data_IF_090383683719
#
_entry.id   IF_090383683719
#
_cell.length_a   1.000
_cell.length_b   1.000
_cell.length_c   1.000
_cell.angle_alpha   90.00
_cell.angle_beta   90.00
_cell.angle_gamma   90.00
#
_symmetry.space_group_name_H-M   'P 1'
#
loop_
_entity.id
_entity.type
_entity.pdbx_description
1 polymer ?
#
# COMPACT_ATOMS: atom_id res chain seq x y z
N UNK A 1 -18.45 1.19 5.82
CA UNK A 1 -18.39 1.75 4.85
C UNK A 1 -18.81 0.73 3.57
N UNK A 2 -19.21 1.20 2.98
CA UNK A 2 -19.03 -0.06 1.63
C UNK A 2 -17.74 -0.43 1.14
N UNK A 3 -17.53 -1.75 0.71
CA UNK A 3 -16.00 -2.11 0.39
C UNK A 3 -15.79 -1.57 -1.00
N UNK A 4 -14.85 -1.26 -1.47
CA UNK A 4 -14.14 -0.27 -1.91
C UNK A 4 -13.91 -1.69 -3.23
N UNK A 5 -14.29 -0.89 -4.73
CA UNK A 5 -14.26 -2.10 -5.91
C UNK A 5 -12.62 -2.52 -5.70
N UNK A 6 -12.22 -3.34 -6.43
CA UNK A 6 -11.22 -4.00 -6.22
C UNK A 6 -10.00 -3.33 -7.30
N UNK A 7 -10.44 -2.63 -7.89
CA UNK A 7 -9.84 -1.49 -9.27
C UNK A 7 -9.43 -0.30 -8.24
N UNK A 8 -10.06 -0.35 -7.22
CA UNK A 8 -9.41 1.08 -6.24
C UNK A 8 -8.11 1.06 -5.99
N UNK A 9 -7.70 -0.49 -5.47
CA UNK A 9 -6.23 -0.57 -5.05
C UNK A 9 -5.23 -1.31 -5.87
N UNK A 10 -4.11 -0.56 -5.43
CA UNK A 10 -2.84 -0.93 -6.18
C UNK A 10 -2.10 -2.10 -4.71
N UNK A 11 -1.68 -2.89 -5.41
CA UNK A 11 -0.47 -3.87 -5.39
C UNK A 11 0.77 -3.52 -4.96
N UNK A 12 1.03 -3.52 -3.57
CA UNK A 12 2.74 -3.44 -3.64
C UNK A 12 3.46 -4.68 -3.00
N UNK A 13 4.74 -5.57 -3.40
CA UNK A 13 5.02 -6.56 -2.51
C UNK A 13 6.64 -6.71 -3.01
N UNK A 14 7.45 -7.84 -2.54
CA UNK A 14 8.90 -8.21 -2.45
C UNK A 14 8.86 -9.14 -2.44
N UNK A 15 8.34 -9.78 -3.18
CA UNK A 15 8.40 -11.52 -3.54
C UNK A 15 8.09 -12.71 -2.34
N UNK A 16 8.02 -11.68 -1.23
CA UNK A 16 7.51 -13.19 -0.18
C UNK A 16 6.36 -12.43 0.34
N UNK A 17 6.03 -11.40 0.28
CA UNK A 17 4.40 -10.52 1.00
C UNK A 17 4.04 -9.66 -0.43
N UNK A 18 2.89 -9.58 -0.24
CA UNK A 18 2.41 -7.93 -0.78
C UNK A 18 1.23 -7.26 0.27
N UNK A 19 0.67 -6.73 -0.23
CA UNK A 19 0.08 -5.71 0.46
C UNK A 19 -1.09 -4.84 -0.73
N UNK A 20 -2.13 -4.71 -0.11
CA UNK A 20 -3.12 -4.06 -1.08
C UNK A 20 -3.69 -2.53 -0.56
N UNK A 21 -3.25 -1.02 -1.36
CA UNK A 21 -3.34 0.11 -0.77
C UNK A 21 -4.06 0.65 -1.67
N UNK A 22 -5.24 1.08 -1.23
CA UNK A 22 -6.29 1.68 -2.01
C UNK A 22 -5.95 3.23 -2.24
N UNK A 23 -6.70 3.81 -2.84
CA UNK A 23 -6.32 4.79 -3.91
C UNK A 23 -6.98 6.34 -2.43
N UNK A 24 -7.62 5.99 -1.55
CA UNK A 24 -7.49 6.62 -0.52
C UNK A 24 -6.46 6.29 0.60
N UNK A 25 -5.28 5.54 0.24
CA UNK A 25 -3.98 5.99 1.13
C UNK A 25 -3.96 4.40 2.61
N UNK A 26 -5.08 3.94 2.25
CA UNK A 26 -5.20 3.03 3.23
C UNK A 26 -4.59 1.32 2.91
N UNK A 27 -3.73 0.76 4.06
CA UNK A 27 -3.22 -0.43 3.49
C UNK A 27 -4.31 -1.35 4.01
N UNK A 28 -5.35 -2.32 3.31
CA UNK A 28 -6.33 -2.90 4.08
C UNK A 28 -6.13 -4.15 3.78
N UNK A 29 -5.33 -4.78 3.31
CA UNK A 29 -4.77 -6.44 3.27
C UNK A 29 -3.43 -6.33 3.04
N UNK A 30 -3.04 -7.07 4.25
CA UNK A 30 -1.84 -7.48 4.36
C UNK A 30 -1.41 -8.62 5.43
N UNK A 31 -0.64 -9.67 4.91
CA UNK A 31 -0.13 -10.60 5.48
C UNK A 31 1.48 -10.67 6.02
N UNK A 32 1.60 -10.69 6.85
CA UNK A 32 3.34 -10.76 7.12
C UNK A 32 4.34 -12.05 7.97
N UNK A 33 4.99 -12.26 7.60
CA UNK A 33 6.18 -11.89 6.61
C UNK A 33 6.08 -12.15 5.69
N UNK A 34 4.77 -13.16 5.29
CA UNK A 34 5.00 -13.74 4.47
C UNK A 34 3.34 -14.40 3.42
N UNK A 35 3.19 -14.59 2.29
CA UNK A 35 1.38 -14.60 1.75
C UNK A 35 0.73 -15.48 2.67
N UNK A 36 1.05 -16.59 3.05
CA UNK A 36 0.21 -17.51 3.70
C UNK A 36 0.49 -17.50 5.02
N UNK A 37 0.83 -16.53 5.95
CA UNK A 37 1.05 -16.31 7.02
C UNK A 37 -0.43 -15.38 8.17
N UNK A 38 -0.82 -15.53 9.08
CA UNK A 38 -2.34 -14.49 9.10
C UNK A 38 -2.17 -13.47 8.96
N UNK A 39 -3.31 -12.68 8.32
CA UNK A 39 -3.41 -11.01 8.07
C UNK A 39 -3.45 -10.42 8.87
N UNK A 40 -1.99 -8.83 8.61
CA UNK A 40 -2.09 -8.11 9.84
C UNK A 40 -3.52 -7.20 9.55
N UNK A 41 -3.45 -6.83 8.13
CA UNK A 41 -4.54 -6.38 7.73
C UNK A 41 -5.73 -6.79 7.15
N UNK A 42 -7.01 -7.10 7.29
CA UNK A 42 -7.95 -8.13 6.25
C UNK A 42 -9.38 -6.91 6.24
N UNK A 43 -9.32 -5.40 6.40
CA UNK A 43 -10.54 -4.63 5.99
C UNK A 43 -11.34 -4.97 4.36
N UNK A 44 -10.57 -5.74 3.67
CA UNK A 44 -11.15 -6.21 2.70
C UNK A 44 -12.42 -7.20 2.67
N UNK A 45 -12.16 -8.15 3.26
CA UNK A 45 -12.76 -9.16 4.09
C UNK A 45 -13.86 -8.83 5.66
N UNK A 46 -13.43 -7.89 6.45
CA UNK A 46 -14.71 -7.35 7.49
C UNK A 46 -14.17 -6.11 7.41
N UNK A 47 -15.09 -4.58 6.87
CA UNK A 47 -14.63 -3.42 6.80
C UNK A 47 -14.31 -3.03 8.54
N UNK A 48 -14.55 -3.25 9.80
CA UNK A 48 -15.01 -3.17 11.19
C UNK A 48 -13.84 -4.28 11.76
N UNK A 49 -14.07 -4.92 11.86
CA UNK A 49 -13.23 -6.01 12.43
C UNK A 49 -11.74 -6.26 11.77
N UNK A 50 -11.59 -5.98 10.60
CA UNK A 50 -10.31 -6.64 9.77
C UNK A 50 -8.97 -5.72 9.90
N UNK A 51 -9.50 -4.75 10.35
CA UNK A 51 -8.09 -3.63 10.63
C UNK A 51 -7.86 -2.90 9.35
N UNK A 52 -7.04 -1.05 9.16
CA UNK A 52 -6.85 -0.74 8.56
C UNK A 52 -5.26 0.20 9.04
N UNK A 53 -4.16 0.49 7.95
CA UNK A 53 -3.61 1.73 7.82
C UNK A 53 -3.74 2.48 7.56
N UNK A 54 -4.11 3.33 7.45
CA UNK A 54 -4.44 4.49 6.89
C UNK A 54 -3.62 6.07 6.83
N UNK A 55 -3.01 6.71 5.87
CA UNK A 55 -1.87 7.90 5.78
C UNK A 55 -3.60 8.77 4.62
N UNK A 56 -3.99 9.32 5.00
CA UNK A 56 -4.61 10.60 3.48
C UNK A 56 -4.88 11.68 4.51
N UNK A 57 -5.16 12.65 3.87
CA UNK A 57 -5.59 14.17 3.76
C UNK A 57 -6.95 14.37 4.76
N UNK A 58 -6.56 15.68 5.35
CA UNK A 58 -7.83 15.77 6.85
C UNK A 58 -9.25 16.13 6.37
N UNK A 59 -9.15 17.05 4.77
CA UNK A 59 -10.33 17.43 4.34
C UNK A 59 -10.46 16.81 3.14
N UNK A 60 -11.86 17.19 2.45
CA UNK A 60 -11.92 16.29 0.98
C UNK A 60 -10.81 16.54 0.08
N UNK A 61 -10.83 15.08 -0.53
CA UNK A 61 -9.88 15.42 -1.63
C UNK A 61 -10.10 14.52 -2.99
N UNK A 62 -9.76 14.45 -4.07
CA UNK A 62 -9.65 13.44 -5.38
C UNK A 62 -8.18 12.73 -5.40
N UNK A 63 -7.89 11.54 -5.42
CA UNK A 63 -6.92 10.90 -5.45
C UNK A 63 -6.39 10.57 -7.17
N UNK A 64 -5.57 10.15 -7.54
CA UNK A 64 -5.08 9.42 -8.59
C UNK A 64 -3.74 8.72 -8.37
N UNK A 65 -4.17 7.01 -8.52
CA UNK A 65 -3.14 6.28 -8.07
C UNK A 65 -2.16 5.88 -9.55
N UNK A 66 -0.82 5.61 -9.39
CA UNK A 66 -0.03 5.42 -10.95
C UNK A 66 1.44 4.75 -10.27
N UNK A 67 1.60 3.45 -11.01
CA UNK A 67 3.21 3.27 -10.30
C UNK A 67 4.15 3.96 -10.80
N UNK A 68 5.25 4.23 -10.78
CA UNK A 68 6.51 4.97 -11.42
C UNK A 68 6.77 4.03 -12.14
N UNK A 69 7.42 4.66 -13.22
CA UNK A 69 7.87 3.58 -14.31
C UNK A 69 8.56 2.17 -14.00
N UNK A 70 8.59 1.27 -14.64
CA UNK A 70 9.47 0.32 -14.71
C UNK A 70 9.55 -0.15 -13.29
N UNK A 71 8.85 0.10 -12.03
CA UNK A 71 8.99 -0.52 -10.98
C UNK A 71 7.69 -0.58 -10.17
N UNK A 72 7.70 -1.71 -9.09
CA UNK A 72 6.50 -1.85 -7.94
C UNK A 72 6.54 -0.80 -6.49
N UNK A 73 6.79 0.47 -7.00
CA UNK A 73 6.61 1.68 -6.02
C UNK A 73 5.30 2.49 -6.64
N UNK A 74 3.89 2.39 -5.79
CA UNK A 74 3.22 3.04 -5.99
C UNK A 74 2.89 4.35 -5.61
N UNK A 75 2.27 5.26 -6.23
CA UNK A 75 2.07 6.52 -5.67
C UNK A 75 1.21 6.95 -6.04
N UNK A 76 0.39 7.67 -4.70
CA UNK A 76 -1.02 7.76 -4.41
C UNK A 76 -0.70 9.50 -4.46
N UNK A 77 -0.98 10.33 -5.39
CA UNK A 77 -1.25 11.99 -5.47
C UNK A 77 -2.76 12.05 -4.69
N UNK A 78 -2.80 12.86 -3.95
CA UNK A 78 -3.81 13.64 -3.03
C UNK A 78 -4.16 15.11 -3.70
N UNK A 79 -4.85 15.18 -4.58
CA UNK A 79 -5.50 16.79 -4.90
C UNK A 79 -6.42 16.88 -3.68
N UNK A 80 -6.12 18.68 -2.62
CA UNK A 80 -6.97 19.06 -2.06
C UNK A 80 -7.47 20.43 -3.03
N UNK A 81 -8.27 20.99 -1.93
CA UNK A 81 -8.88 22.61 -2.29
C UNK A 81 -7.57 23.41 -2.24
N UNK A 82 -6.25 23.51 -1.09
CA UNK A 82 -5.49 24.11 -1.07
C UNK A 82 -4.38 23.53 -1.39
N UNK A 83 -3.59 22.48 -1.62
CA UNK A 83 -2.61 22.21 -2.50
C UNK A 83 -2.32 20.22 -2.82
N UNK A 84 -1.59 19.77 -2.89
CA UNK A 84 -1.33 18.58 -3.85
C UNK A 84 -0.41 17.75 -2.30
N UNK A 85 -0.48 16.82 -1.97
CA UNK A 85 0.12 15.67 -1.50
C UNK A 85 0.24 14.75 -1.99
N UNK A 86 1.77 13.87 -2.22
CA UNK A 86 1.88 12.74 -2.20
C UNK A 86 2.32 11.42 -1.72
N UNK A 87 1.64 10.31 -1.24
CA UNK A 87 2.10 9.26 -0.96
C UNK A 87 2.69 8.23 -1.64
N UNK A 88 3.82 7.50 -1.26
CA UNK A 88 5.08 6.71 -1.52
C UNK A 88 4.85 5.58 -1.20
N UNK A 89 4.23 4.32 -1.58
CA UNK A 89 4.34 3.10 -1.05
C UNK A 89 4.93 1.38 -1.38
N UNK A 90 5.76 0.74 -0.97
CA UNK A 90 6.42 0.12 -1.47
C UNK A 90 7.35 -0.81 -0.93
N UNK A 91 7.43 -2.02 -0.75
CA UNK A 91 8.12 -3.29 -0.36
C UNK A 91 9.58 -3.25 -0.52
N UNK A 92 10.39 -3.10 0.25
CA UNK A 92 12.11 -3.16 -0.65
C UNK A 92 12.26 -4.64 -0.29
N UNK A 93 13.40 -4.62 -1.42
CA UNK A 93 14.13 -5.39 -2.24
C UNK A 93 15.52 -5.04 -2.02
N UNK A 94 16.26 -5.75 -1.12
CA UNK A 94 17.55 -4.95 -0.94
C UNK A 94 18.84 -6.19 -1.32
N UNK A 95 19.38 -5.70 -1.96
CA UNK A 95 20.83 -6.57 -2.53
C UNK A 95 21.75 -6.66 -2.20
N UNK A 96 22.20 -8.04 -1.27
CA UNK A 96 23.23 -7.68 -0.86
C UNK A 96 24.53 -8.05 -1.89
N UNK A 97 25.61 -8.17 -1.04
CA UNK A 97 27.21 -8.45 -1.69
C UNK A 97 26.56 -10.15 -1.90
N UNK A 98 26.97 -10.00 -3.83
CA UNK A 98 26.65 -11.73 -4.48
C UNK A 98 25.46 -12.28 -4.59
N UNK A 99 24.73 -11.25 -5.64
CA UNK A 99 23.46 -11.31 -6.19
C UNK A 99 22.47 -11.77 -5.16
N UNK A 100 22.44 -11.97 -3.74
CA UNK A 100 21.37 -12.60 -2.89
C UNK A 100 20.40 -11.48 -2.61
N UNK A 101 19.16 -11.59 -2.90
CA UNK A 101 18.29 -10.66 -2.79
C UNK A 101 17.61 -10.87 -0.95
N UNK A 102 17.56 -9.57 0.09
CA UNK A 102 17.24 -9.70 1.24
C UNK A 102 15.18 -9.12 0.96
N UNK A 103 14.82 -10.07 1.65
CA UNK A 103 13.07 -9.64 1.52
C UNK A 103 12.95 -9.30 3.09
N UNK A 104 13.03 -8.02 3.59
CA UNK A 104 12.78 -7.65 5.06
C UNK A 104 11.43 -7.80 4.67
N UNK A 105 10.85 -7.75 6.11
CA UNK A 105 8.94 -7.47 6.20
C UNK A 105 8.68 -6.53 6.50
N UNK A 106 9.27 -5.36 5.96
CA UNK A 106 8.68 -4.26 5.75
C UNK A 106 7.88 -3.18 4.59
N UNK A 107 7.05 -2.49 5.26
CA UNK A 107 6.00 -1.45 4.01
C UNK A 107 6.53 -0.07 5.02
N UNK A 108 7.25 0.37 3.01
CA UNK A 108 7.53 1.82 3.45
C UNK A 108 6.64 2.91 2.43
N UNK A 109 6.44 4.13 3.14
CA UNK A 109 5.41 4.79 3.02
C UNK A 109 5.60 6.17 3.32
N UNK A 110 6.22 6.83 1.83
CA UNK A 110 7.19 7.99 2.33
C UNK A 110 5.87 9.29 1.58
N UNK A 111 5.77 10.30 2.62
CA UNK A 111 5.40 12.06 1.92
C UNK A 111 6.10 12.46 1.56
#
# INVERSE_FOLDING_TARGET
MPYKSIGDYGLIGNHHSAALVSNDGSIDWCCLPRFDSPSVFAAILDDEKGGRFQVKPQTSFQSRQAYLPNTNVLQTTFQTETGTATLIDFMPCYQTSGRRLTHPTEIHRLM
#
